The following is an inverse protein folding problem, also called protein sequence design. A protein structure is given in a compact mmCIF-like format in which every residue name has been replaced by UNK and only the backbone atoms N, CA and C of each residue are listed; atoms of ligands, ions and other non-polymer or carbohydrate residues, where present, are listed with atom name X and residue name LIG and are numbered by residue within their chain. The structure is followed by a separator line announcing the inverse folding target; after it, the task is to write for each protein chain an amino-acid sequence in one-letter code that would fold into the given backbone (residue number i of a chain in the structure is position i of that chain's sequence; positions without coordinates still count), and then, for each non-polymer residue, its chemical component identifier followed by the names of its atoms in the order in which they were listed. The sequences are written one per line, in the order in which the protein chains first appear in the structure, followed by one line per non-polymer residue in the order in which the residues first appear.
data_IF_829397816509
#
_entry.id   IF_829397816509
#
_cell.length_a   1.000
_cell.length_b   1.000
_cell.length_c   1.000
_cell.angle_alpha   90.00
_cell.angle_beta   90.00
_cell.angle_gamma   90.00
#
_symmetry.space_group_name_H-M   'P 1'
#
loop_
_entity.id
_entity.type
_entity.pdbx_description
1 polymer ?
#
# COMPACT_ATOMS: atom_id res chain seq x y z
N UNK A 1 -11.62 -14.93 17.67
CA UNK A 1 -10.53 -15.43 16.19
C UNK A 1 -11.06 -15.85 15.32
N UNK A 2 -10.73 -15.44 13.86
CA UNK A 2 -11.51 -15.90 12.80
C UNK A 2 -10.59 -17.22 12.33
N UNK A 3 -11.53 -18.53 11.92
CA UNK A 3 -10.89 -19.54 11.58
C UNK A 3 -10.09 -18.88 9.81
N UNK A 4 -8.85 -19.82 9.80
CA UNK A 4 -8.22 -19.46 9.24
C UNK A 4 -8.08 -19.85 7.95
N UNK A 5 -9.03 -20.96 7.66
CA UNK A 5 -10.12 -21.39 6.28
C UNK A 5 -11.02 -19.88 5.86
N UNK A 6 -11.20 -19.04 7.04
CA UNK A 6 -11.68 -17.88 6.67
C UNK A 6 -11.58 -16.37 6.03
N UNK A 7 -9.97 -16.88 6.25
CA UNK A 7 -8.63 -15.70 5.44
C UNK A 7 -8.21 -16.33 3.99
N UNK A 8 -8.53 -16.04 2.95
CA UNK A 8 -8.46 -16.80 2.42
C UNK A 8 -7.64 -15.84 1.05
N UNK A 9 -6.56 -15.23 1.40
CA UNK A 9 -5.79 -14.25 0.53
C UNK A 9 -5.58 -14.71 -0.56
N UNK A 10 -4.94 -15.75 -1.06
CA UNK A 10 -4.76 -16.20 -2.40
C UNK A 10 -6.17 -16.06 -3.27
N UNK A 11 -7.18 -16.92 -2.94
CA UNK A 11 -8.41 -17.31 -3.74
C UNK A 11 -9.48 -15.54 -3.79
N UNK A 12 -9.17 -14.75 -2.41
CA UNK A 12 -9.92 -13.28 -2.22
C UNK A 12 -9.47 -12.56 -2.44
N UNK A 13 -7.84 -12.38 -2.73
CA UNK A 13 -7.63 -10.58 -3.13
C UNK A 13 -6.38 -11.37 -4.15
N UNK A 14 -5.28 -12.23 -4.17
CA UNK A 14 -4.90 -12.31 -4.97
C UNK A 14 -5.32 -12.55 -6.57
N UNK A 15 -6.16 -13.50 -6.58
CA UNK A 15 -6.85 -13.85 -7.57
C UNK A 15 -8.18 -13.16 -7.96
N UNK A 16 -8.43 -12.04 -7.42
CA UNK A 16 -9.35 -11.15 -7.96
C UNK A 16 -8.27 -10.01 -8.63
N UNK A 17 -7.42 -9.63 -8.13
CA UNK A 17 -6.64 -8.27 -8.62
C UNK A 17 -5.54 -8.11 -9.01
N UNK A 18 -5.27 -9.74 -9.62
CA UNK A 18 -3.70 -9.79 -10.20
C UNK A 18 -2.59 -8.99 -10.62
N UNK A 19 -3.43 -8.45 -11.82
CA UNK A 19 -2.71 -7.24 -12.16
C UNK A 19 -2.78 -5.87 -11.07
N UNK A 20 -3.75 -5.13 -10.22
CA UNK A 20 -3.77 -4.16 -9.60
C UNK A 20 -2.75 -4.77 -8.48
N UNK A 21 -2.45 -5.87 -7.71
CA UNK A 21 -1.24 -6.42 -6.80
C UNK A 21 0.00 -6.04 -7.33
N UNK A 22 0.40 -6.65 -9.05
CA UNK A 22 1.85 -6.32 -9.27
C UNK A 22 1.56 -4.71 -9.87
N UNK A 23 0.79 -4.16 -9.94
CA UNK A 23 0.89 -2.58 -10.09
C UNK A 23 1.27 -1.97 -8.99
N UNK A 24 0.61 -2.22 -7.72
CA UNK A 24 1.13 -1.86 -6.54
C UNK A 24 2.43 -2.29 -5.75
N UNK A 25 2.50 -3.55 -6.85
CA UNK A 25 4.05 -3.77 -5.86
C UNK A 25 5.37 -3.57 -6.98
N UNK A 26 5.13 -3.02 -8.05
CA UNK A 26 6.28 -2.43 -8.97
C UNK A 26 5.98 -0.47 -8.56
N UNK A 27 5.21 0.11 -8.07
CA UNK A 27 5.28 1.49 -7.15
C UNK A 27 5.75 1.67 -5.84
N UNK A 28 5.58 0.41 -5.29
CA UNK A 28 6.38 0.18 -3.87
C UNK A 28 8.08 0.04 -4.35
N UNK A 29 8.32 -0.88 -5.20
CA UNK A 29 9.35 -0.80 -5.61
C UNK A 29 10.12 0.22 -6.01
N UNK A 30 9.57 1.10 -6.73
CA UNK A 30 9.91 2.23 -7.26
C UNK A 30 10.19 3.21 -6.17
N UNK A 31 9.20 3.29 -5.18
CA UNK A 31 9.19 4.37 -4.20
C UNK A 31 10.43 4.20 -3.47
N UNK A 32 11.07 2.57 -3.28
CA UNK A 32 12.30 2.27 -2.39
C UNK A 32 13.24 2.72 -3.46
N UNK A 33 13.53 2.56 -4.52
CA UNK A 33 14.69 3.13 -5.22
C UNK A 33 14.99 4.25 -5.35
N UNK A 34 13.34 5.45 -5.35
CA UNK A 34 13.68 6.97 -5.11
C UNK A 34 13.97 7.43 -4.32
N UNK A 35 13.73 6.75 -2.76
CA UNK A 35 13.71 7.71 -1.88
C UNK A 35 15.54 6.98 -1.07
N UNK A 36 15.34 5.36 -1.30
CA UNK A 36 16.10 4.67 -0.53
C UNK A 36 16.86 3.89 -1.68
N UNK A 37 17.53 4.28 -2.89
CA UNK A 37 18.65 3.62 -3.79
C UNK A 37 19.47 2.40 -3.73
N UNK A 38 19.97 2.32 -2.38
CA UNK A 38 20.70 1.31 -2.04
C UNK A 38 20.06 0.19 -1.18
N UNK A 39 18.68 0.36 -0.96
CA UNK A 39 18.20 -0.71 -0.25
C UNK A 39 17.64 -1.44 -1.56
N UNK A 40 16.83 -2.88 -1.02
CA UNK A 40 16.68 -3.71 -1.92
C UNK A 40 14.83 -3.70 -1.77
N UNK A 41 14.16 -3.82 -0.88
CA UNK A 41 12.89 -2.94 -0.55
C UNK A 41 12.45 -2.92 0.48
N UNK A 42 12.18 -2.12 0.86
CA UNK A 42 11.75 -1.31 2.29
C UNK A 42 10.64 -0.36 2.71
N UNK A 43 10.49 -0.29 3.61
CA UNK A 43 9.13 0.26 3.98
C UNK A 43 9.71 1.35 4.99
N UNK A 44 9.77 2.64 4.80
CA UNK A 44 10.53 3.40 6.06
C UNK A 44 9.11 4.16 6.89
N UNK A 45 9.27 3.40 8.05
CA UNK A 45 8.23 3.74 8.73
C UNK A 45 8.05 5.00 9.78
N UNK A 46 9.16 5.37 9.39
CA UNK A 46 9.79 6.69 10.40
C UNK A 46 9.07 7.74 9.66
N UNK A 47 9.11 7.73 8.13
CA UNK A 47 9.11 8.75 6.90
C UNK A 47 7.52 9.46 7.62
N UNK A 48 6.69 9.23 6.61
CA UNK A 48 5.30 9.55 6.61
C UNK A 48 3.99 8.41 7.06
N UNK A 49 3.60 9.17 8.00
CA UNK A 49 2.27 8.65 8.86
C UNK A 49 1.01 8.98 8.17
N UNK A 50 0.95 10.09 7.30
CA UNK A 50 -0.17 10.66 6.33
C UNK A 50 -0.76 10.17 5.43
N UNK A 51 -0.94 8.55 5.41
CA UNK A 51 -1.34 7.42 4.58
C UNK A 51 -3.04 8.28 4.03
N UNK A 52 -3.71 8.93 5.00
CA UNK A 52 -5.15 9.14 4.43
C UNK A 52 -5.00 10.58 3.75
N UNK A 53 -3.84 11.68 4.24
CA UNK A 53 -4.06 12.54 3.28
C UNK A 53 -3.27 12.26 1.64
N UNK A 54 -2.59 11.64 1.69
CA UNK A 54 -1.40 11.16 0.90
C UNK A 54 -2.92 10.38 -0.28
N UNK A 55 -3.52 9.39 0.48
CA UNK A 55 -4.69 8.32 -0.55
C UNK A 55 -5.54 9.53 -1.05
N UNK A 56 -5.65 10.84 -0.47
CA UNK A 56 -6.82 11.42 -1.00
C UNK A 56 -6.68 12.48 -1.79
N UNK A 57 -5.26 12.71 -2.09
CA UNK A 57 -4.48 13.77 -2.72
C UNK A 57 -4.18 13.28 -3.81
N UNK A 58 -3.75 11.61 -4.07
CA UNK A 58 -3.62 11.02 -4.92
C UNK A 58 -5.01 10.49 -5.76
N UNK A 59 -5.88 10.35 -5.50
CA UNK A 59 -7.39 9.95 -5.52
C UNK A 59 -7.81 10.99 -6.59
N UNK A 60 -7.70 12.59 -5.81
CA UNK A 60 -8.07 13.53 -6.74
C UNK A 60 -7.09 13.88 -7.77
N UNK A 61 -5.93 13.98 -7.82
CA UNK A 61 -5.55 13.65 -8.82
C UNK A 61 -5.53 12.67 -10.00
N UNK A 62 -5.55 11.60 -9.76
CA UNK A 62 -6.06 11.01 -10.97
C UNK A 62 -7.16 11.34 -11.48
N UNK A 63 -7.77 12.21 -11.38
CA UNK A 63 -9.10 12.69 -12.24
C UNK A 63 -8.57 13.18 -12.98
N UNK A 64 -7.54 14.34 -12.90
CA UNK A 64 -6.90 15.08 -13.76
C UNK A 64 -5.99 14.46 -14.90
N UNK A 65 -5.27 13.33 -14.23
CA UNK A 65 -4.48 12.99 -14.94
C UNK A 65 -3.71 10.97 -13.81
N UNK A 66 -3.90 10.16 -14.83
CA UNK A 66 -4.24 9.27 -14.34
C UNK A 66 -2.63 8.82 -13.45
N UNK A 67 -1.73 9.25 -14.42
CA UNK A 67 -0.11 9.06 -14.45
C UNK A 67 0.53 10.18 -13.38
N UNK A 68 1.44 10.06 -12.54
CA UNK A 68 2.00 11.23 -11.78
C UNK A 68 3.60 11.50 -12.38
N UNK A 69 4.00 12.05 -11.69
CA UNK A 69 5.26 12.90 -12.60
C UNK A 69 6.19 11.56 -12.85
N UNK A 70 6.34 10.70 -11.68
CA UNK A 70 6.98 9.98 -11.42
C UNK A 70 6.93 8.83 -12.42
N UNK A 71 5.75 8.95 -13.16
CA UNK A 71 5.46 7.57 -13.94
C UNK A 71 4.67 6.53 -13.32
N UNK A 72 4.01 6.92 -12.58
CA UNK A 72 3.51 5.74 -11.44
C UNK A 72 2.40 6.37 -11.37
N UNK A 73 1.20 5.36 -11.17
CA UNK A 73 -0.42 5.45 -11.33
C UNK A 73 -0.75 5.84 -9.92
N UNK A 74 -1.51 7.07 -9.82
CA UNK A 74 -2.24 7.72 -8.63
C UNK A 74 -2.95 6.72 -8.16
N UNK A 75 -3.58 5.91 -9.17
CA UNK A 75 -4.47 4.69 -8.22
C UNK A 75 -3.70 3.87 -7.55
N UNK A 76 -2.64 3.25 -8.16
CA UNK A 76 -1.42 2.51 -7.55
C UNK A 76 -1.15 3.14 -6.10
N UNK A 77 -0.83 4.15 -5.79
CA UNK A 77 -0.50 4.64 -5.07
C UNK A 77 -1.59 5.05 -3.91
N UNK A 78 -2.72 5.52 -4.45
CA UNK A 78 -3.75 4.63 -3.68
C UNK A 78 -3.96 3.81 -2.33
N UNK A 79 -4.12 2.70 -3.58
CA UNK A 79 -4.07 1.49 -2.92
C UNK A 79 -3.13 0.94 -1.89
N UNK A 80 -1.68 1.45 -1.65
CA UNK A 80 -0.61 1.01 -1.06
C UNK A 80 -1.11 2.08 -0.26
N UNK A 81 -1.17 3.55 -0.31
CA UNK A 81 -1.53 3.87 0.69
C UNK A 81 -3.06 3.46 1.91
N UNK A 82 -3.71 2.73 0.99
CA UNK A 82 -4.85 2.35 2.09
C UNK A 82 -4.55 0.83 2.82
N UNK A 83 -3.46 0.00 1.97
CA UNK A 83 -2.66 -1.18 2.67
C UNK A 83 -1.86 -0.56 3.89
N UNK A 84 -1.27 0.25 3.73
CA UNK A 84 -0.41 0.64 4.26
C UNK A 84 -1.04 1.73 5.70
N UNK A 85 -1.71 2.17 5.94
CA UNK A 85 -2.79 2.81 6.64
C UNK A 85 -3.80 1.63 7.42
N UNK A 86 -4.10 0.74 6.92
CA UNK A 86 -4.85 -0.42 7.79
C UNK A 86 -3.86 -0.79 8.12
N UNK A 87 -2.62 -1.40 7.62
CA UNK A 87 -2.03 -2.24 8.21
C UNK A 87 -1.24 -1.67 9.81
N UNK A 88 -0.95 -0.46 9.36
CA UNK A 88 -0.80 0.25 10.76
C UNK A 88 -1.69 0.45 11.70
N UNK A 89 -2.97 0.72 11.09
CA UNK A 89 -4.24 0.53 11.92
C UNK A 89 -4.42 -0.89 12.91
N UNK A 90 -4.16 -1.99 12.08
CA UNK A 90 -4.28 -3.37 12.74
C UNK A 90 -3.00 -3.55 13.91
N UNK A 91 -2.23 -3.50 13.61
CA UNK A 91 -0.85 -3.47 14.45
C UNK A 91 -1.25 -2.66 15.95
N UNK A 92 -2.19 -1.72 15.62
CA UNK A 92 -2.42 -1.00 17.47
C UNK A 92 -2.86 -1.92 18.05
N UNK A 93 -4.32 -2.85 17.41
CA UNK A 93 -4.69 -3.87 18.49
C UNK A 93 -3.91 -5.01 18.62
N UNK A 94 -2.56 -5.47 17.57
CA UNK A 94 -2.07 -6.79 18.13
C UNK A 94 -1.19 -6.50 18.92
N UNK A 95 -0.86 -4.98 18.90
CA UNK A 95 0.50 -4.73 20.15
C UNK A 95 -0.47 -5.19 21.61
N UNK A 96 -1.83 -4.70 21.74
CA UNK A 96 -2.58 -5.00 23.08
C UNK A 96 -2.83 -6.11 23.33
N UNK A 97 -3.42 -6.96 22.10
CA UNK A 97 -3.84 -8.28 22.43
C UNK A 97 -2.20 -9.33 22.70
N UNK A 98 -1.30 -8.93 21.98
CA UNK A 98 0.23 -9.80 22.41
C UNK A 98 0.90 -9.31 23.45
N UNK A 99 0.12 -8.48 24.46
CA UNK A 99 1.06 -7.88 25.51
C UNK A 99 -0.15 -8.78 26.67
#
# INVERSE_FOLDING_TARGET
MRDRKNIPVYRGVLQYFPDAIKKVSETSYAATKQHHPDKEMFWDRTKSNDHYDAMIRHLLDHENNPIDNDGELHLAKVAWRALAGLQTYLETFKTKEDE
#
